data_IF_304769239453
#
_entry.id   IF_304769239453
#
_cell.length_a   1.000
_cell.length_b   1.000
_cell.length_c   1.000
_cell.angle_alpha   90.00
_cell.angle_beta   90.00
_cell.angle_gamma   90.00
#
_symmetry.space_group_name_H-M   'P 1'
#
loop_
_entity.id
_entity.type
_entity.pdbx_description
1 polymer ?
#
# COMPACT_ATOMS: atom_id res chain seq x y z
N UNK A 1 65.74 -37.73 1.12
CA UNK A 1 65.39 -37.59 0.22
C UNK A 1 63.51 -37.72 0.69
N UNK A 2 62.55 -36.95 1.31
CA UNK A 2 61.66 -37.10 1.87
C UNK A 2 60.99 -35.99 1.46
N UNK A 3 59.45 -36.48 0.40
CA UNK A 3 58.61 -35.85 0.00
C UNK A 3 57.75 -35.12 0.88
N UNK A 4 57.20 -33.56 1.00
CA UNK A 4 55.84 -33.47 1.77
C UNK A 4 54.71 -33.66 1.17
N UNK A 5 53.30 -34.44 1.92
CA UNK A 5 52.41 -34.55 1.45
C UNK A 5 51.68 -33.16 1.48
N UNK A 6 51.32 -32.22 0.38
CA UNK A 6 50.40 -31.06 0.64
C UNK A 6 48.82 -31.73 0.58
N UNK A 7 47.98 -31.78 2.06
CA UNK A 7 47.02 -31.62 2.10
C UNK A 7 46.07 -30.51 1.81
N UNK A 8 45.18 -30.91 0.54
CA UNK A 8 44.31 -29.68 0.26
C UNK A 8 43.35 -29.95 1.20
N UNK A 9 42.61 -28.82 1.97
CA UNK A 9 41.48 -28.45 2.04
C UNK A 9 40.49 -27.87 1.30
N UNK A 10 39.47 -28.73 1.17
CA UNK A 10 38.49 -28.25 0.34
C UNK A 10 37.44 -27.61 1.01
N UNK A 11 37.39 -25.95 0.82
CA UNK A 11 35.94 -25.09 1.83
C UNK A 11 34.85 -26.06 1.52
N UNK A 12 33.95 -26.40 1.95
CA UNK A 12 32.58 -26.69 1.59
C UNK A 12 31.84 -25.51 2.02
N UNK A 13 31.66 -24.40 1.02
CA UNK A 13 30.91 -22.95 1.64
C UNK A 13 29.47 -23.63 1.53
N UNK A 14 29.20 -23.80 2.77
CA UNK A 14 26.96 -24.30 2.79
C UNK A 14 26.61 -22.77 2.68
N UNK A 15 26.08 -22.41 1.77
CA UNK A 15 25.12 -21.65 1.85
C UNK A 15 23.85 -21.87 2.14
N UNK A 16 23.68 -21.54 3.59
CA UNK A 16 22.89 -21.41 4.31
C UNK A 16 21.63 -20.38 3.30
N UNK A 17 20.37 -21.05 3.15
CA UNK A 17 19.56 -19.67 2.09
C UNK A 17 18.70 -19.31 3.07
N UNK A 18 18.63 -18.06 3.85
CA UNK A 18 17.86 -17.48 4.96
C UNK A 18 16.39 -17.63 4.01
N UNK A 19 15.45 -18.04 5.05
CA UNK A 19 14.16 -18.59 5.00
C UNK A 19 13.56 -17.00 4.52
N UNK A 20 12.97 -16.90 3.45
CA UNK A 20 12.17 -15.91 2.97
C UNK A 20 11.23 -15.83 4.18
N UNK A 21 10.93 -14.94 4.65
CA UNK A 21 10.01 -13.76 5.63
C UNK A 21 9.02 -13.78 4.73
N UNK A 22 7.94 -14.47 4.13
CA UNK A 22 7.14 -14.31 3.67
C UNK A 22 6.30 -13.49 4.03
N UNK A 23 6.13 -12.19 3.41
CA UNK A 23 4.82 -11.23 3.60
C UNK A 23 3.80 -11.81 4.62
N UNK A 24 3.00 -11.09 5.53
CA UNK A 24 1.90 -12.11 6.35
C UNK A 24 1.14 -12.19 4.99
N UNK A 25 0.60 -13.09 4.28
CA UNK A 25 0.08 -13.31 3.21
C UNK A 25 -1.43 -12.84 3.99
N UNK A 26 -1.93 -11.80 2.56
CA UNK A 26 -3.09 -11.19 3.36
C UNK A 26 -4.25 -12.24 2.78
N UNK A 27 -4.74 -13.11 3.73
CA UNK A 27 -5.46 -14.05 3.71
C UNK A 27 -6.85 -14.10 2.62
N UNK A 28 -6.47 -13.78 1.62
CA UNK A 28 -7.60 -14.01 0.65
C UNK A 28 -8.62 -15.30 0.45
N UNK A 29 -8.94 -15.03 1.63
CA UNK A 29 -10.19 -15.87 1.23
C UNK A 29 -11.27 -15.11 0.72
N UNK A 30 -11.62 -16.23 -0.73
CA UNK A 30 -12.73 -15.60 -1.46
C UNK A 30 -13.94 -15.19 -1.14
N UNK A 31 -14.20 -14.97 -0.17
CA UNK A 31 -15.66 -14.45 0.42
C UNK A 31 -15.30 -13.31 1.05
N UNK A 32 -14.10 -12.54 1.25
CA UNK A 32 -14.71 -10.75 2.10
C UNK A 32 -14.07 -10.28 1.72
N UNK A 33 -14.56 -9.12 1.31
CA UNK A 33 -14.42 -8.35 0.56
C UNK A 33 -13.22 -7.19 0.53
N UNK A 34 -12.32 -6.95 -0.28
CA UNK A 34 -11.19 -6.61 0.06
C UNK A 34 -11.09 -5.46 0.49
N UNK A 35 -10.36 -4.87 1.77
CA UNK A 35 -9.98 -4.10 2.45
C UNK A 35 -8.56 -3.74 2.99
N UNK A 36 -7.68 -3.04 1.90
CA UNK A 36 -6.70 -2.83 1.90
C UNK A 36 -6.10 -2.23 3.33
N UNK A 37 -4.81 -2.70 4.05
CA UNK A 37 -4.53 -2.89 5.13
C UNK A 37 -4.34 -1.02 5.60
N UNK A 38 -4.54 -0.79 6.76
CA UNK A 38 -4.41 0.66 6.92
C UNK A 38 -2.77 0.91 7.47
N UNK A 39 -2.26 2.06 6.93
CA UNK A 39 -0.89 2.38 6.68
C UNK A 39 -1.38 3.74 7.93
N UNK A 40 -0.88 4.29 9.27
CA UNK A 40 -1.20 5.67 10.01
C UNK A 40 0.21 6.26 9.21
N UNK A 41 0.22 7.31 8.51
CA UNK A 41 0.43 8.48 7.85
C UNK A 41 0.85 9.26 8.86
N UNK A 42 2.70 9.45 9.58
CA UNK A 42 2.94 10.21 10.08
C UNK A 42 2.29 10.04 11.51
N UNK A 43 1.90 9.10 11.77
CA UNK A 43 1.57 8.32 12.83
C UNK A 43 -0.37 8.03 12.78
N UNK A 44 -0.94 8.90 11.84
CA UNK A 44 -2.22 9.24 11.06
C UNK A 44 -2.62 10.60 12.63
N UNK A 45 -1.95 11.72 12.11
CA UNK A 45 -2.27 12.77 13.15
C UNK A 45 -3.55 13.70 12.63
N UNK A 46 -4.44 13.38 11.33
CA UNK A 46 -5.24 14.28 10.95
C UNK A 46 -6.51 14.68 11.65
N UNK A 47 -6.86 15.72 11.66
CA UNK A 47 -8.07 16.40 12.75
C UNK A 47 -8.93 17.03 11.69
N UNK A 48 -10.02 16.63 11.41
CA UNK A 48 -11.04 17.72 10.95
C UNK A 48 -10.43 17.80 9.56
N UNK A 49 -10.53 18.69 8.72
CA UNK A 49 -9.47 18.57 7.26
C UNK A 49 -8.25 19.32 7.12
N UNK A 50 -7.47 19.13 8.19
CA UNK A 50 -6.21 19.49 8.48
C UNK A 50 -5.91 18.01 8.49
N UNK A 51 -4.88 17.09 7.62
CA UNK A 51 -4.01 15.88 7.63
C UNK A 51 -3.15 15.97 8.35
N UNK A 52 -2.67 17.10 8.67
CA UNK A 52 -1.03 17.39 9.94
C UNK A 52 -1.43 17.67 11.06
N UNK A 53 -2.68 17.70 11.60
CA UNK A 53 -2.56 18.60 12.45
C UNK A 53 -1.98 17.82 14.16
N UNK A 54 -1.64 16.52 14.02
CA UNK A 54 -0.71 15.97 15.09
C UNK A 54 0.77 15.21 14.31
N UNK A 55 1.04 15.33 13.65
CA UNK A 55 1.84 14.57 12.59
C UNK A 55 2.71 14.37 13.11
N UNK A 56 3.61 12.86 13.38
CA UNK A 56 4.73 12.64 13.45
C UNK A 56 4.75 13.26 15.29
N UNK A 57 3.91 12.91 16.00
CA UNK A 57 3.93 13.14 17.49
C UNK A 57 3.83 11.73 18.61
N UNK A 58 3.92 11.78 19.45
CA UNK A 58 3.89 10.92 20.15
C UNK A 58 2.22 10.58 20.23
N UNK A 59 1.41 11.88 20.29
CA UNK A 59 -0.15 11.80 20.32
C UNK A 59 -0.97 10.90 19.28
N UNK A 60 -0.64 11.16 17.82
CA UNK A 60 -1.07 10.97 16.70
C UNK A 60 -0.43 9.22 17.10
N UNK A 61 0.27 8.60 17.40
CA UNK A 61 1.15 7.53 17.62
C UNK A 61 0.10 6.79 18.59
N UNK A 62 -0.39 7.77 19.76
CA UNK A 62 -1.17 6.96 20.56
C UNK A 62 -2.91 7.16 20.34
N UNK A 63 -3.02 8.05 19.74
CA UNK A 63 -4.29 7.86 19.21
C UNK A 63 -4.08 6.60 17.64
N UNK A 64 -3.82 6.63 17.25
CA UNK A 64 -3.51 5.42 16.47
C UNK A 64 -3.78 4.10 17.18
N UNK A 65 -2.78 3.54 17.83
CA UNK A 65 -2.65 2.81 18.91
C UNK A 65 -4.13 2.53 19.24
N UNK A 66 -4.71 3.62 20.15
CA UNK A 66 -5.99 3.16 20.50
C UNK A 66 -7.19 3.01 19.41
N UNK A 67 -7.24 3.46 18.71
CA UNK A 67 -7.73 2.94 17.15
C UNK A 67 -8.04 2.06 16.72
N UNK A 68 -6.30 0.40 17.15
CA UNK A 68 -6.04 -0.48 17.07
C UNK A 68 -5.60 -0.94 15.55
N UNK A 69 -4.76 0.30 15.37
CA UNK A 69 -3.97 0.63 14.27
C UNK A 69 -2.92 -0.30 14.54
N UNK A 70 -2.22 -0.72 13.44
CA UNK A 70 -1.23 -1.89 13.57
C UNK A 70 0.01 -1.20 12.96
N UNK A 71 -0.16 -0.19 11.74
CA UNK A 71 1.21 0.07 11.19
C UNK A 71 1.72 1.28 11.08
N UNK A 72 2.09 2.00 11.90
CA UNK A 72 2.58 3.52 11.72
C UNK A 72 3.67 3.64 11.06
N UNK A 73 3.73 4.40 10.15
CA UNK A 73 4.55 5.03 9.56
C UNK A 73 4.90 6.76 10.00
N UNK A 74 6.02 7.06 9.81
CA UNK A 74 6.34 8.30 10.51
C UNK A 74 8.19 8.81 9.88
N UNK A 75 8.31 9.99 9.37
CA UNK A 75 9.41 10.51 9.42
C UNK A 75 10.81 10.69 10.01
N UNK A 76 12.36 10.23 9.54
CA UNK A 76 13.21 10.33 10.56
C UNK A 76 14.56 11.51 9.94
N UNK A 77 14.96 12.33 10.80
CA UNK A 77 15.79 13.30 10.39
C UNK A 77 16.74 13.53 11.74
N UNK A 78 17.69 14.12 11.09
CA UNK A 78 19.15 14.11 12.24
C UNK A 78 19.50 15.30 12.17
N UNK A 79 19.50 15.99 13.74
CA UNK A 79 20.23 17.28 14.10
C UNK A 79 21.73 17.27 13.81
N UNK A 80 22.20 18.80 13.99
CA UNK A 80 23.50 18.76 13.56
C UNK A 80 24.78 18.39 14.21
N UNK A 81 24.02 17.40 15.12
CA UNK A 81 24.80 16.64 16.14
C UNK A 81 24.61 15.28 16.25
N UNK A 82 24.10 14.75 15.11
CA UNK A 82 23.42 13.30 14.34
C UNK A 82 22.99 13.51 15.19
N UNK A 83 21.67 13.52 16.03
CA UNK A 83 20.69 13.42 17.22
C UNK A 83 19.78 12.60 15.76
N UNK A 84 18.85 11.39 15.87
CA UNK A 84 17.58 11.21 14.54
C UNK A 84 16.54 11.78 15.56
N UNK A 85 15.52 12.37 15.20
CA UNK A 85 14.21 12.87 15.33
C UNK A 85 13.24 12.57 14.39
N UNK A 86 12.10 12.63 14.78
CA UNK A 86 11.17 12.41 13.84
C UNK A 86 10.15 13.52 13.79
N UNK A 87 10.33 14.00 12.27
CA UNK A 87 9.71 15.07 11.75
C UNK A 87 9.81 14.89 10.27
N UNK A 88 8.95 15.19 9.56
CA UNK A 88 8.94 15.44 8.01
C UNK A 88 9.48 16.01 7.17
N UNK A 89 9.17 17.72 7.54
CA UNK A 89 10.26 18.95 7.02
C UNK A 89 11.66 19.04 7.43
N UNK A 90 12.25 19.29 6.58
CA UNK A 90 13.90 20.05 6.71
C UNK A 90 13.49 21.14 7.73
N UNK A 91 12.57 21.99 7.72
CA UNK A 91 12.52 23.41 8.28
C UNK A 91 11.44 23.42 9.45
N UNK A 92 11.89 23.62 10.87
CA UNK A 92 11.40 23.63 12.01
C UNK A 92 9.67 24.34 11.77
N UNK A 93 9.88 25.02 11.43
CA UNK A 93 8.85 26.36 11.47
C UNK A 93 7.18 25.98 11.16
N UNK A 94 6.91 25.35 10.28
CA UNK A 94 5.67 24.40 9.80
C UNK A 94 5.20 23.93 11.22
N UNK A 95 5.73 23.23 11.69
CA UNK A 95 5.03 21.90 12.90
C UNK A 95 5.31 22.67 14.09
N UNK A 96 6.71 23.07 14.44
CA UNK A 96 6.61 24.09 15.62
C UNK A 96 6.67 25.13 16.14
N UNK A 97 6.45 25.53 17.11
CA UNK A 97 7.31 27.28 17.72
C UNK A 97 8.69 27.57 17.04
N UNK A 98 9.75 26.61 16.72
CA UNK A 98 10.62 26.92 16.43
C UNK A 98 10.74 27.41 15.13
N UNK A 99 12.38 28.05 14.52
CA UNK A 99 12.85 28.12 12.67
C UNK A 99 13.89 27.69 13.04
N UNK A 100 14.15 27.31 11.44
CA UNK A 100 15.61 27.06 10.86
C UNK A 100 15.36 25.64 10.36
N UNK A 101 16.61 24.97 10.00
CA UNK A 101 16.76 23.50 9.57
C UNK A 101 16.95 22.69 10.83
N UNK A 102 16.38 21.54 10.58
CA UNK A 102 16.83 20.28 11.49
C UNK A 102 18.21 20.15 11.38
N UNK A 103 19.14 19.73 10.32
CA UNK A 103 20.15 19.34 10.25
C UNK A 103 21.26 20.63 10.81
N UNK A 104 20.86 21.89 10.86
CA UNK A 104 21.86 22.78 11.14
C UNK A 104 21.53 23.18 12.78
N UNK A 105 20.43 22.65 13.44
CA UNK A 105 20.08 22.96 15.11
C UNK A 105 20.32 21.79 15.73
N UNK A 106 20.80 22.01 16.92
CA UNK A 106 21.34 20.98 17.86
C UNK A 106 20.35 20.12 18.81
N UNK A 107 20.05 19.36 19.15
CA UNK A 107 19.43 18.64 20.18
C UNK A 107 19.09 19.54 21.20
N UNK A 108 19.84 20.20 21.95
CA UNK A 108 19.18 20.91 23.21
C UNK A 108 18.54 22.27 22.49
N UNK A 109 18.66 22.84 20.72
CA UNK A 109 17.59 23.12 20.83
C UNK A 109 15.91 23.17 20.80
N UNK A 110 16.61 21.76 19.99
CA UNK A 110 15.21 21.14 19.50
C UNK A 110 14.22 20.18 20.48
N UNK A 111 14.87 20.05 21.58
CA UNK A 111 14.40 19.30 22.85
C UNK A 111 13.61 21.18 23.83
N UNK A 112 14.12 22.17 23.08
CA UNK A 112 13.10 23.33 23.79
C UNK A 112 11.99 23.96 23.06
N UNK A 113 11.60 23.01 21.72
CA UNK A 113 10.81 23.05 20.99
C UNK A 113 9.32 22.12 21.03
N UNK A 114 8.28 22.85 21.48
CA UNK A 114 6.99 22.10 21.15
C UNK A 114 6.31 22.17 19.57
N UNK A 115 5.69 20.88 18.97
CA UNK A 115 4.90 20.60 17.99
C UNK A 115 3.51 21.41 18.32
N UNK A 116 3.28 22.35 16.88
CA UNK A 116 2.15 22.73 17.38
C UNK A 116 0.90 22.09 17.61
N UNK A 117 -0.50 23.24 17.64
CA UNK A 117 -1.62 22.14 18.45
C UNK A 117 -1.21 21.63 19.49
N UNK A 118 -0.54 21.63 20.59
CA UNK A 118 -0.40 21.19 21.70
C UNK A 118 -0.42 19.04 21.77
N UNK A 119 0.59 18.94 20.25
CA UNK A 119 1.31 17.86 20.21
C UNK A 119 2.15 16.91 20.91
N UNK A 120 2.46 17.88 21.71
CA UNK A 120 3.94 18.15 22.41
C UNK A 120 5.14 18.19 22.00
N UNK A 121 6.10 17.64 22.83
CA UNK A 121 7.83 17.76 21.96
C UNK A 121 7.95 16.93 21.30
N UNK A 122 8.90 17.22 20.04
CA UNK A 122 8.95 16.38 19.25
C UNK A 122 9.72 14.88 19.43
N UNK A 123 9.68 14.03 18.68
CA UNK A 123 9.57 12.61 19.34
C UNK A 123 11.24 12.35 18.74
N UNK A 124 11.89 11.55 19.63
CA UNK A 124 13.12 10.44 19.33
C UNK A 124 12.90 9.92 18.86
N UNK A 125 13.76 9.57 17.56
CA UNK A 125 13.51 7.99 16.69
C UNK A 125 13.49 6.65 18.14
N UNK A 126 14.28 6.76 18.61
CA UNK A 126 14.45 5.84 20.06
C UNK A 126 13.51 5.57 20.52
N UNK A 127 12.42 6.42 20.99
CA UNK A 127 11.35 6.80 21.88
C UNK A 127 10.52 5.96 20.82
N UNK A 128 9.90 6.25 19.59
CA UNK A 128 9.38 5.66 18.74
C UNK A 128 9.37 4.17 18.53
N UNK A 129 10.53 4.33 18.17
CA UNK A 129 10.88 2.69 18.07
C UNK A 129 10.54 2.04 19.49
N UNK A 130 10.76 2.13 20.79
CA UNK A 130 10.12 1.72 21.84
C UNK A 130 8.97 1.61 22.12
N UNK A 131 8.36 2.51 22.06
CA UNK A 131 6.63 2.48 21.84
C UNK A 131 6.33 1.12 20.56
N UNK A 132 6.93 1.56 19.67
CA UNK A 132 5.98 0.89 18.92
C UNK A 132 6.36 -1.06 19.08
N UNK A 133 7.63 -0.83 19.61
CA UNK A 133 7.84 -2.44 20.07
C UNK A 133 6.70 -2.65 21.20
N UNK A 134 7.05 -2.38 22.18
CA UNK A 134 5.97 -2.08 23.57
C UNK A 134 5.11 -2.45 23.54
N UNK A 135 3.92 -1.57 22.38
CA UNK A 135 2.92 -1.85 22.08
C UNK A 135 2.37 -2.78 20.81
N UNK A 136 3.75 -3.64 20.44
CA UNK A 136 3.12 -4.49 19.37
C UNK A 136 2.72 -3.86 17.91
N UNK A 137 3.18 -2.67 17.55
CA UNK A 137 2.82 -2.58 16.61
C UNK A 137 4.12 -2.33 15.42
N UNK A 138 3.91 -2.61 14.20
CA UNK A 138 4.75 -2.43 12.85
C UNK A 138 5.44 -0.99 12.67
N UNK A 139 6.12 -0.65 12.44
CA UNK A 139 6.97 0.92 12.62
C UNK A 139 7.26 0.85 11.01
N UNK A 140 7.20 2.02 9.96
CA UNK A 140 7.47 2.06 8.98
C UNK A 140 8.44 3.87 9.10
N UNK A 141 9.73 3.50 9.77
CA UNK A 141 10.00 5.10 9.93
C UNK A 141 10.96 5.42 8.27
N UNK A 142 10.00 6.32 7.78
CA UNK A 142 11.20 6.38 6.51
C UNK A 142 13.02 7.45 6.87
N UNK A 143 13.62 6.57 6.27
CA UNK A 143 15.05 7.41 5.92
C UNK A 143 14.62 8.81 5.34
N UNK A 144 14.72 9.65 5.89
CA UNK A 144 14.50 11.29 5.43
C UNK A 144 15.75 11.74 5.16
N UNK A 145 17.01 11.68 4.83
CA UNK A 145 18.14 13.03 5.05
C UNK A 145 17.89 13.95 4.37
N UNK A 146 18.46 15.28 4.76
CA UNK A 146 18.62 16.10 4.04
C UNK A 146 19.58 16.54 2.44
N UNK A 147 20.84 15.23 2.97
CA UNK A 147 22.32 14.86 2.20
C UNK A 147 22.47 13.79 2.08
N UNK A 148 22.66 13.03 1.47
CA UNK A 148 23.62 11.62 1.51
C UNK A 148 24.48 11.60 2.85
N UNK A 149 24.46 10.94 3.93
CA UNK A 149 25.00 10.67 5.21
C UNK A 149 25.67 9.06 5.16
N UNK A 150 26.66 8.98 5.17
CA UNK A 150 26.84 7.73 5.98
C UNK A 150 27.08 7.35 7.66
N UNK A 151 27.19 8.08 8.08
CA UNK A 151 26.99 8.05 9.65
C UNK A 151 25.56 7.84 10.17
N UNK A 152 24.19 8.65 9.29
CA UNK A 152 23.58 8.22 9.06
C UNK A 152 22.60 7.19 8.68
N UNK A 153 23.36 6.62 7.67
CA UNK A 153 22.70 5.35 7.26
C UNK A 153 23.14 4.16 8.79
N UNK A 154 24.43 4.09 8.81
CA UNK A 154 24.65 3.51 9.80
C UNK A 154 24.15 3.53 11.39
N UNK A 155 24.08 4.36 11.81
CA UNK A 155 23.26 4.87 13.05
C UNK A 155 21.81 4.36 13.09
N UNK A 156 20.67 4.70 12.15
CA UNK A 156 20.05 4.40 11.59
C UNK A 156 19.54 2.94 12.02
N UNK A 157 20.55 2.27 11.15
CA UNK A 157 20.25 0.80 10.99
C UNK A 157 20.83 0.15 12.50
N UNK A 158 21.81 0.47 13.24
CA UNK A 158 22.07 0.04 14.49
C UNK A 158 21.23 0.62 15.49
N UNK A 159 20.40 1.60 15.67
CA UNK A 159 19.23 1.69 16.44
C UNK A 159 18.06 0.72 15.86
N UNK A 160 17.95 0.84 14.73
CA UNK A 160 16.93 -0.38 14.54
C UNK A 160 16.58 -1.83 14.94
N UNK A 161 18.50 -2.48 14.61
CA UNK A 161 18.59 -3.26 15.03
C UNK A 161 18.48 -3.45 16.97
N UNK A 162 19.48 -2.39 17.36
CA UNK A 162 19.14 -2.31 19.12
C UNK A 162 17.70 -2.47 19.21
N UNK A 163 16.81 -1.91 19.00
CA UNK A 163 15.46 -2.16 19.34
C UNK A 163 14.22 -2.83 19.08
N UNK A 164 15.14 -3.69 18.52
CA UNK A 164 13.91 -5.30 17.89
C UNK A 164 12.34 -4.97 17.65
N UNK A 165 12.65 -3.93 17.47
CA UNK A 165 11.05 -2.92 16.92
C UNK A 165 10.58 -3.98 15.17
N UNK A 166 9.42 -4.32 14.99
CA UNK A 166 8.89 -4.83 14.12
C UNK A 166 8.75 -3.37 13.07
N UNK A 167 10.02 -3.42 12.04
CA UNK A 167 10.45 -2.58 11.09
C UNK A 167 10.14 -2.77 9.83
N UNK A 168 9.34 -2.00 9.00
CA UNK A 168 9.51 -2.07 7.54
C UNK A 168 10.21 -0.58 7.15
N UNK A 169 11.31 -0.61 5.98
CA UNK A 169 12.18 0.81 5.89
C UNK A 169 11.98 1.30 4.38
N UNK A 170 10.91 2.02 4.35
CA UNK A 170 10.73 3.16 3.77
C UNK A 170 11.55 3.89 3.41
N UNK A 171 11.89 4.35 2.03
CA UNK A 171 12.76 5.38 1.60
C UNK A 171 12.70 5.93 0.10
N UNK A 172 12.47 6.90 -0.48
CA UNK A 172 12.45 7.35 -1.89
C UNK A 172 13.76 6.96 -2.15
N UNK A 173 15.07 7.04 -1.55
CA UNK A 173 16.41 6.77 -2.28
C UNK A 173 16.80 5.75 -2.19
N UNK A 174 16.82 5.14 -3.84
CA UNK A 174 16.96 3.75 -3.93
C UNK A 174 18.74 3.52 -3.53
N UNK A 175 19.89 3.99 -3.35
CA UNK A 175 21.02 3.84 -3.13
C UNK A 175 20.66 3.30 -1.23
N UNK A 176 20.61 3.96 -0.42
CA UNK A 176 20.31 3.82 1.06
C UNK A 176 19.45 2.48 1.09
N UNK A 177 18.56 2.20 0.32
CA UNK A 177 17.77 1.24 0.60
C UNK A 177 18.45 -0.24 0.12
N UNK A 178 19.38 -0.10 -0.80
CA UNK A 178 20.65 -1.05 -1.21
C UNK A 178 21.75 -1.27 -0.36
N UNK A 179 21.88 0.01 0.48
CA UNK A 179 22.63 -0.47 2.08
C UNK A 179 21.83 -0.98 3.15
N UNK A 180 21.01 -0.95 3.62
CA UNK A 180 19.57 -1.12 4.47
C UNK A 180 19.56 -2.75 3.78
N UNK A 181 19.70 -2.87 3.33
CA UNK A 181 19.61 -4.71 2.31
C UNK A 181 20.51 -5.48 2.93
N UNK A 182 21.81 -4.57 3.27
CA UNK A 182 22.98 -5.25 3.43
C UNK A 182 22.91 -5.28 5.20
N UNK A 183 22.72 -3.73 5.85
CA UNK A 183 22.26 -3.37 6.92
C UNK A 183 21.55 -4.25 7.95
N UNK A 184 20.38 -4.50 7.27
CA UNK A 184 19.32 -5.01 8.26
C UNK A 184 18.55 -6.23 7.45
N UNK A 185 19.39 -7.28 7.20
CA UNK A 185 18.90 -8.70 6.71
C UNK A 185 17.67 -8.82 7.61
N UNK A 186 16.90 -9.53 6.68
CA UNK A 186 15.71 -9.94 6.77
C UNK A 186 14.44 -8.69 7.17
N UNK A 187 14.74 -7.63 7.19
CA UNK A 187 14.11 -6.50 7.17
C UNK A 187 13.47 -6.21 5.85
N UNK A 188 11.95 -6.23 5.79
CA UNK A 188 11.61 -5.92 4.40
C UNK A 188 11.28 -4.30 4.34
N UNK A 189 12.08 -3.78 3.03
CA UNK A 189 11.94 -2.32 2.72
C UNK A 189 11.02 -1.70 1.60
N UNK A 190 10.61 -0.90 1.98
CA UNK A 190 9.55 -0.18 0.48
C UNK A 190 9.87 1.39 -0.04
N UNK A 191 10.28 1.04 -1.38
CA UNK A 191 10.92 2.17 -1.94
C UNK A 191 9.56 2.74 -2.73
N UNK A 192 10.01 4.23 -2.30
CA UNK A 192 8.67 4.69 -2.49
C UNK A 192 8.87 5.86 -4.04
N UNK A 193 8.24 5.96 -4.78
CA UNK A 193 7.81 6.53 -5.92
C UNK A 193 7.83 7.77 -5.37
N UNK A 194 8.06 8.69 -6.63
CA UNK A 194 7.96 9.93 -6.60
C UNK A 194 6.53 10.05 -7.03
N UNK A 195 5.27 10.82 -6.29
CA UNK A 195 4.66 11.28 -7.02
C UNK A 195 4.51 11.98 -8.25
N UNK A 196 4.97 12.76 -8.55
CA UNK A 196 5.24 13.29 -9.90
C UNK A 196 6.05 12.94 -10.84
N UNK A 197 6.34 11.38 -10.77
CA UNK A 197 6.92 10.63 -11.85
C UNK A 197 6.14 10.65 -13.02
N UNK A 198 6.95 10.85 -14.17
CA UNK A 198 5.80 11.20 -15.82
C UNK A 198 5.33 9.72 -16.24
N UNK A 199 5.51 8.61 -15.80
CA UNK A 199 5.43 7.31 -16.31
C UNK A 199 4.93 6.19 -15.04
N UNK A 200 4.16 5.37 -14.99
CA UNK A 200 4.04 4.43 -14.09
C UNK A 200 5.34 3.45 -13.25
N UNK A 201 4.81 3.37 -11.82
CA UNK A 201 6.03 1.95 -11.70
C UNK A 201 6.01 0.93 -12.30
N UNK A 202 6.73 0.46 -12.93
CA UNK A 202 7.08 -0.71 -13.52
C UNK A 202 7.81 -2.07 -12.52
N UNK A 203 7.81 -3.03 -12.40
CA UNK A 203 8.75 -3.70 -12.39
C UNK A 203 10.01 -3.97 -11.95
N UNK A 204 10.73 -3.49 -12.90
CA UNK A 204 12.32 -3.43 -13.14
C UNK A 204 12.79 -1.79 -12.21
N UNK A 205 11.47 -1.00 -11.93
CA UNK A 205 12.30 0.22 -11.13
C UNK A 205 12.03 0.48 -9.32
N UNK A 206 11.51 -1.06 -9.37
CA UNK A 206 11.21 -1.67 -7.73
C UNK A 206 12.58 -2.28 -7.51
N UNK A 207 13.52 -1.41 -6.37
CA UNK A 207 14.98 -2.54 -6.24
C UNK A 207 14.55 -3.76 -5.80
N UNK A 208 15.36 -5.11 -6.08
CA UNK A 208 14.98 -6.61 -5.92
C UNK A 208 14.85 -6.94 -4.07
N UNK A 209 14.04 -7.39 -4.05
CA UNK A 209 13.31 -7.92 -2.76
C UNK A 209 12.36 -6.44 -1.90
N UNK A 210 12.28 -5.49 -2.50
CA UNK A 210 11.49 -4.46 -1.67
C UNK A 210 10.22 -4.23 -2.13
N UNK A 211 9.62 -4.01 -0.99
CA UNK A 211 8.28 -3.33 -1.94
C UNK A 211 8.07 -2.02 -2.50
N UNK A 212 6.91 -1.71 -3.19
CA UNK A 212 6.50 -0.59 -3.74
C UNK A 212 5.47 -0.47 -3.32
N UNK A 213 5.82 1.25 -2.96
CA UNK A 213 5.00 2.36 -2.38
C UNK A 213 4.45 3.31 -3.79
N UNK A 214 3.61 3.06 -4.34
CA UNK A 214 2.96 3.32 -5.59
C UNK A 214 2.20 4.67 -5.30
N UNK A 215 2.68 5.98 -5.22
CA UNK A 215 2.03 6.96 -4.69
C UNK A 215 2.03 8.10 -6.47
N UNK A 216 2.48 7.15 -7.41
CA UNK A 216 2.09 8.12 -8.70
C UNK A 216 0.98 8.24 -9.90
N UNK A 217 0.24 9.51 -9.66
CA UNK A 217 -1.14 9.75 -10.47
C UNK A 217 -1.34 9.09 -11.86
N UNK A 218 -0.17 8.72 -12.56
CA UNK A 218 -0.31 7.60 -13.87
C UNK A 218 -0.18 6.24 -13.44
N UNK A 219 -0.06 5.94 -12.47
CA UNK A 219 -0.54 4.68 -11.90
C UNK A 219 -1.59 3.86 -12.04
N UNK A 220 -2.05 3.33 -13.16
CA UNK A 220 -3.43 2.60 -12.89
C UNK A 220 -3.55 1.03 -12.37
N UNK A 221 -4.89 0.68 -12.33
CA UNK A 221 -5.00 -0.44 -12.20
C UNK A 221 -4.18 -1.55 -13.26
N UNK A 222 -4.00 -1.81 -14.35
CA UNK A 222 -2.88 -2.47 -14.84
C UNK A 222 -1.78 -2.57 -14.56
N UNK A 223 -1.47 -1.22 -13.73
CA UNK A 223 0.49 -1.19 -13.32
C UNK A 223 0.07 -1.57 -11.69
N UNK A 224 -0.83 -1.95 -11.40
CA UNK A 224 -0.66 -2.61 -9.96
C UNK A 224 -1.02 -3.93 -10.03
N UNK A 225 -1.60 -4.35 -11.36
CA UNK A 225 -1.87 -5.78 -11.54
C UNK A 225 -0.43 -6.46 -11.94
N UNK A 226 0.41 -5.19 -12.61
CA UNK A 226 1.61 -5.98 -13.60
C UNK A 226 2.65 -6.43 -12.06
N UNK A 227 3.12 -5.34 -11.25
CA UNK A 227 3.57 -5.48 -10.12
C UNK A 227 3.14 -7.16 -9.63
N UNK A 228 2.06 -6.95 -9.37
CA UNK A 228 1.67 -8.18 -8.16
C UNK A 228 2.08 -9.00 -9.00
N UNK A 229 2.05 -9.02 -10.40
CA UNK A 229 1.67 -10.60 -11.33
C UNK A 229 3.80 -10.66 -11.29
N UNK A 230 4.09 -9.60 -10.96
CA UNK A 230 5.65 -9.70 -10.84
C UNK A 230 6.65 -10.36 -9.18
N UNK A 231 5.63 -10.54 -8.42
CA UNK A 231 5.72 -10.79 -7.07
C UNK A 231 5.66 -9.26 -6.09
N UNK A 232 5.46 -8.38 -6.59
CA UNK A 232 5.72 -7.33 -5.79
C UNK A 232 4.63 -6.94 -5.15
N UNK A 233 4.87 -6.41 -3.96
CA UNK A 233 3.78 -5.94 -2.43
C UNK A 233 3.50 -4.71 -3.12
N UNK A 234 2.30 -4.31 -2.96
CA UNK A 234 2.34 -2.76 -3.07
C UNK A 234 1.33 -1.90 -2.05
N UNK A 235 1.66 -0.55 -2.22
CA UNK A 235 1.13 0.06 -0.98
C UNK A 235 0.77 1.31 -2.08
N UNK A 236 -0.25 2.27 -1.57
CA UNK A 236 -0.58 3.43 -2.13
C UNK A 236 -0.80 4.67 -1.19
N UNK A 237 -0.20 5.89 -1.62
CA UNK A 237 -0.84 7.02 -0.70
C UNK A 237 -2.56 7.24 -1.52
N UNK A 238 -3.46 8.74 -0.24
CA UNK A 238 -3.96 9.02 -1.72
C UNK A 238 -3.35 10.01 -2.31
N UNK A 239 -3.81 10.08 -3.55
CA UNK A 239 -3.16 11.34 -4.37
C UNK A 239 -3.88 12.51 -4.48
N UNK A 240 -3.83 13.72 -4.10
CA UNK A 240 -4.75 15.07 -4.54
C UNK A 240 -5.41 14.54 -5.74
N UNK A 241 -4.87 13.84 -6.91
CA UNK A 241 -5.21 13.73 -7.71
C UNK A 241 -6.28 12.90 -8.55
N UNK A 242 -5.79 12.22 -7.55
CA UNK A 242 -6.96 11.20 -7.47
C UNK A 242 -8.64 10.90 -6.76
N UNK A 243 -8.50 11.75 -6.06
CA UNK A 243 -9.51 12.17 -5.07
C UNK A 243 -9.36 12.98 -3.39
N UNK A 244 -8.19 12.72 -3.39
CA UNK A 244 -7.88 12.76 -2.07
C UNK A 244 -7.36 11.73 -0.86
N UNK A 245 -7.29 12.44 0.12
CA UNK A 245 -7.71 11.49 1.53
C UNK A 245 -8.82 11.20 2.09
N UNK A 246 -10.04 10.71 1.60
CA UNK A 246 -11.53 10.16 2.04
C UNK A 246 -11.86 8.94 1.05
N UNK A 247 -13.01 8.91 1.63
CA UNK A 247 -14.14 7.93 0.93
C UNK A 247 -13.74 7.68 -0.22
N UNK A 248 -14.09 8.75 -1.51
CA UNK A 248 -13.88 8.57 -2.57
C UNK A 248 -12.54 7.89 -3.15
N UNK A 249 -11.27 8.73 -2.37
CA UNK A 249 -9.87 8.23 -2.80
C UNK A 249 -9.66 7.19 -2.33
N UNK A 250 -10.22 6.69 -1.08
CA UNK A 250 -9.93 4.76 -0.68
C UNK A 250 -10.93 4.17 -1.43
N UNK A 251 -11.93 4.37 -1.64
CA UNK A 251 -13.15 3.82 -2.80
C UNK A 251 -11.33 3.65 -4.08
N UNK A 252 -11.04 4.53 -4.74
CA UNK A 252 -10.17 4.65 -5.95
C UNK A 252 -9.47 3.44 -5.56
N UNK A 253 -8.22 3.64 -4.55
CA UNK A 253 -7.42 3.60 -4.67
C UNK A 253 -7.73 1.62 -3.66
N UNK A 254 -8.32 1.49 -3.51
CA UNK A 254 -9.24 -0.22 -3.16
C UNK A 254 -9.38 -0.45 -4.83
N UNK A 255 -9.85 -0.13 -5.51
CA UNK A 255 -10.17 -0.80 -6.88
C UNK A 255 -8.64 -1.29 -7.25
N UNK A 256 -7.61 -0.38 -6.83
CA UNK A 256 -6.44 -1.11 -7.57
C UNK A 256 -5.87 -2.13 -7.09
N UNK A 257 -6.04 -2.34 -5.77
CA UNK A 257 -5.62 -3.48 -4.92
C UNK A 257 -4.50 -3.64 -4.47
N UNK A 258 -3.84 -2.45 -3.55
CA UNK A 258 -2.62 -2.35 -3.30
C UNK A 258 -2.49 -3.33 -2.10
N UNK A 259 -1.79 -3.45 -1.41
CA UNK A 259 -1.81 -4.48 -0.09
C UNK A 259 -2.33 -3.61 1.39
N UNK A 260 -1.65 -2.48 1.02
CA UNK A 260 -2.37 -1.16 2.22
C UNK A 260 -2.56 -0.05 1.11
N UNK A 261 -3.25 1.05 2.26
CA UNK A 261 -3.02 2.31 1.92
C UNK A 261 -2.72 3.09 3.50
N UNK A 262 -1.90 3.91 2.74
CA UNK A 262 -1.00 5.21 3.64
C UNK A 262 -1.84 6.10 3.92
N UNK A 263 -2.68 6.46 5.12
CA UNK A 263 -3.59 7.74 5.31
C UNK A 263 -3.50 8.10 6.52
N UNK A 264 -3.74 9.91 6.84
CA UNK A 264 -4.06 10.64 7.88
C UNK A 264 -4.86 10.78 8.80
N UNK A 265 -5.86 10.16 8.17
CA UNK A 265 -7.47 9.86 8.73
C UNK A 265 -7.73 8.38 9.07
N UNK A 266 -7.12 7.74 10.48
CA UNK A 266 -7.33 6.25 11.11
C UNK A 266 -8.63 5.90 11.24
N UNK A 267 -8.91 6.98 11.66
CA UNK A 267 -10.28 6.87 12.62
C UNK A 267 -11.48 6.59 11.20
N UNK A 268 -11.50 8.00 9.96
CA UNK A 268 -12.51 8.20 9.37
C UNK A 268 -12.06 6.66 8.11
N UNK A 269 -10.98 6.40 8.13
CA UNK A 269 -10.69 5.11 7.07
C UNK A 269 -11.23 3.90 7.61
N UNK A 270 -11.19 3.57 8.85
CA UNK A 270 -11.96 2.39 9.36
C UNK A 270 -13.59 2.73 9.66
N UNK A 271 -13.78 3.67 9.50
CA UNK A 271 -15.04 3.92 9.46
C UNK A 271 -15.95 3.79 8.02
N UNK A 272 -14.88 4.23 7.18
CA UNK A 272 -15.35 3.80 5.72
C UNK A 272 -15.40 2.79 5.72
N UNK A 273 -13.89 2.20 5.82
CA UNK A 273 -14.24 0.43 5.87
C UNK A 273 -15.31 -0.40 6.33
N UNK A 274 -15.77 -0.47 7.42
CA UNK A 274 -16.51 -0.73 8.13
C UNK A 274 -18.04 -0.38 7.86
N UNK A 275 -18.41 0.83 7.50
CA UNK A 275 -19.74 1.43 6.94
C UNK A 275 -20.07 1.35 5.27
N UNK A 276 -18.77 1.90 4.31
CA UNK A 276 -18.97 0.99 3.45
C UNK A 276 -19.29 -0.31 2.28
N UNK A 277 -19.87 -0.10 1.69
CA UNK A 277 -20.49 -1.31 1.07
C UNK A 277 -19.52 -1.87 0.06
N UNK A 278 -18.22 -1.45 0.24
CA UNK A 278 -17.08 -2.15 -0.08
C UNK A 278 -17.02 -3.62 0.24
N UNK A 279 -17.47 -3.72 1.36
CA UNK A 279 -17.89 -5.26 1.92
C UNK A 279 -19.13 -5.35 1.50
N UNK A 280 -19.90 -4.89 0.91
CA UNK A 280 -21.17 -5.62 0.35
C UNK A 280 -20.73 -6.34 -0.86
N UNK A 281 -21.69 -7.05 -0.96
CA UNK A 281 -21.54 -7.85 -2.48
C UNK A 281 -22.77 -7.08 -3.04
N UNK A 282 -21.97 -6.25 -4.28
CA UNK A 282 -23.18 -5.80 -5.19
C UNK A 282 -23.88 -6.82 -5.81
N UNK A 283 -24.87 -6.07 -5.73
CA UNK A 283 -26.42 -7.32 -6.57
C UNK A 283 -26.79 -6.25 -7.63
N UNK A 284 -26.66 -6.88 -8.69
CA UNK A 284 -27.38 -6.57 -10.04
C UNK A 284 -28.20 -7.63 -10.00
N UNK A 285 -29.83 -7.47 -9.96
CA UNK A 285 -30.58 -7.86 -10.27
C UNK A 285 -30.96 -7.80 -12.21
N UNK A 286 -30.80 -6.87 -12.62
CA UNK A 286 -30.57 -6.61 -13.62
C UNK A 286 -29.80 -7.81 -14.60
N UNK A 287 -29.04 -8.25 -13.90
CA UNK A 287 -27.69 -9.26 -14.70
C UNK A 287 -27.38 -10.30 -14.12
N UNK A 288 -28.77 -11.31 -14.40
CA UNK A 288 -28.95 -12.49 -14.30
C UNK A 288 -28.19 -13.35 -15.45
N UNK A 289 -27.14 -14.30 -15.28
CA UNK A 289 -26.73 -15.06 -16.22
C UNK A 289 -28.27 -16.09 -16.78
N UNK A 290 -27.51 -16.27 -17.84
CA UNK A 290 -29.25 -17.23 -18.17
C UNK A 290 -28.93 -18.60 -17.61
N UNK A 291 -29.99 -19.51 -17.61
CA UNK A 291 -29.55 -20.36 -16.93
C UNK A 291 -29.04 -21.89 -18.06
N UNK A 292 -29.17 -21.56 -19.15
CA UNK A 292 -28.96 -22.36 -20.33
C UNK A 292 -28.55 -21.50 -21.58
N UNK A 293 -27.30 -21.52 -22.34
CA UNK A 293 -27.40 -21.65 -23.87
C UNK A 293 -27.03 -22.29 -24.47
N UNK A 294 -28.00 -22.00 -25.86
CA UNK A 294 -27.56 -23.31 -26.98
C UNK A 294 -26.80 -22.72 -28.50
N UNK A 295 -26.57 -23.69 -29.22
CA UNK A 295 -25.80 -23.25 -30.30
C UNK A 295 -26.75 -22.80 -30.84
N UNK A 296 -26.09 -21.82 -31.96
CA UNK A 296 -26.85 -21.12 -32.65
C UNK A 296 -27.97 -20.16 -32.57
N UNK A 297 -27.80 -19.72 -31.58
CA UNK A 297 -29.22 -18.61 -30.44
C UNK A 297 -28.51 -17.18 -30.55
N UNK A 298 -29.26 -16.74 -30.14
CA UNK A 298 -29.51 -14.95 -29.47
C UNK A 298 -30.38 -15.09 -28.13
N UNK A 299 -29.32 -14.83 -27.12
CA UNK A 299 -30.00 -14.55 -25.88
C UNK A 299 -29.92 -13.33 -25.23
N UNK A 300 -31.00 -12.62 -24.85
CA UNK A 300 -30.48 -11.26 -24.25
C UNK A 300 -30.59 -11.33 -22.74
N UNK A 301 -29.01 -10.60 -22.43
CA UNK A 301 -28.31 -10.83 -21.01
C UNK A 301 -28.67 -9.87 -20.34
N UNK A 302 -28.85 -8.14 -20.64
CA UNK A 302 -29.31 -7.23 -20.44
C UNK A 302 -30.41 -7.08 -21.45
N UNK A 303 -31.91 -6.33 -20.58
CA UNK A 303 -32.48 -5.73 -21.50
C UNK A 303 -32.62 -4.16 -22.13
N UNK A 304 -31.75 -3.63 -21.09
CA UNK A 304 -31.53 -2.14 -20.52
C UNK A 304 -30.13 -1.86 -19.95
N UNK A 305 -30.07 -0.88 -19.90
CA UNK A 305 -28.86 -0.27 -19.18
C UNK A 305 -29.03 -0.80 -17.21
N UNK A 306 -27.97 -1.70 -17.08
CA UNK A 306 -28.34 -2.72 -15.93
C UNK A 306 -27.29 -2.11 -14.73
N UNK A 307 -27.43 -1.50 -13.89
CA UNK A 307 -26.84 -1.51 -12.52
C UNK A 307 -26.55 -1.99 -11.55
N UNK A 308 -25.45 -1.65 -10.54
CA UNK A 308 -25.49 -2.57 -9.56
C UNK A 308 -26.65 -2.01 -8.59
N UNK A 309 -26.68 -2.44 -7.03
CA UNK A 309 -27.49 -2.01 -5.85
C UNK A 309 -26.80 -0.58 -5.47
N UNK A 310 -25.63 -0.76 -6.10
CA UNK A 310 -24.50 0.74 -5.38
C UNK A 310 -24.61 1.59 -6.57
N UNK A 311 -25.52 1.63 -7.69
CA UNK A 311 -25.68 2.44 -8.96
C UNK A 311 -24.63 2.33 -10.16
N UNK A 312 -23.91 1.95 -10.11
CA UNK A 312 -22.82 1.28 -10.84
C UNK A 312 -23.01 0.87 -12.01
N UNK A 313 -22.61 0.98 -13.35
CA UNK A 313 -23.35 0.47 -14.82
C UNK A 313 -22.62 -1.07 -14.65
N UNK A 314 -22.86 -2.11 -15.31
CA UNK A 314 -22.92 -3.30 -15.45
C UNK A 314 -22.36 -3.65 -16.88
N UNK A 315 -20.82 -4.15 -16.98
CA UNK A 315 -20.66 -4.38 -18.48
C UNK A 315 -20.63 -6.06 -18.31
N UNK A 316 -20.52 -6.58 -19.56
CA UNK A 316 -20.55 -7.96 -19.92
C UNK A 316 -19.67 -7.66 -21.52
N UNK A 317 -19.00 -8.79 -21.11
CA UNK A 317 -18.09 -9.62 -21.54
C UNK A 317 -18.14 -10.93 -21.73
N UNK A 318 -17.67 -11.76 -23.72
CA UNK A 318 -18.05 -12.66 -23.95
C UNK A 318 -16.82 -12.99 -23.98
N UNK A 319 -16.22 -14.44 -24.03
CA UNK A 319 -15.15 -15.13 -24.35
C UNK A 319 -15.64 -16.96 -25.29
N UNK A 320 -15.13 -17.08 -26.18
CA UNK A 320 -15.35 -18.84 -26.75
C UNK A 320 -16.35 -18.58 -28.12
N UNK A 321 -17.37 -19.56 -28.40
CA UNK A 321 -18.20 -19.33 -29.39
C UNK A 321 -19.42 -18.38 -29.00
N UNK A 322 -19.39 -17.40 -28.85
CA UNK A 322 -19.98 -16.15 -28.45
C UNK A 322 -19.75 -14.60 -28.87
N UNK A 323 -20.69 -13.90 -29.43
CA UNK A 323 -20.53 -12.61 -29.82
C UNK A 323 -21.14 -11.80 -29.10
N UNK A 324 -20.91 -10.70 -28.49
CA UNK A 324 -22.13 -9.54 -27.96
C UNK A 324 -22.48 -8.84 -28.82
N UNK A 325 -24.04 -8.72 -29.18
CA UNK A 325 -24.46 -7.71 -30.04
C UNK A 325 -25.55 -6.27 -28.94
N UNK A 326 -24.80 -5.18 -29.43
CA UNK A 326 -25.55 -4.34 -28.52
C UNK A 326 -26.64 -3.75 -29.22
N UNK A 327 -27.96 -2.98 -28.05
CA UNK A 327 -29.09 -2.71 -29.27
C UNK A 327 -29.58 -1.51 -28.09
N UNK A 328 -30.70 -0.82 -28.31
CA UNK A 328 -30.80 0.54 -28.34
C UNK A 328 -31.30 0.23 -26.65
N UNK A 329 -31.12 1.66 -25.86
CA UNK A 329 -31.33 1.56 -24.31
C UNK A 329 -30.19 0.48 -23.74
N UNK A 330 -29.22 0.26 -23.67
CA UNK A 330 -28.47 -0.40 -23.11
C UNK A 330 -28.47 -2.06 -22.65
N UNK A 331 -29.56 -2.40 -24.24
CA UNK A 331 -29.84 -3.71 -24.53
C UNK A 331 -28.21 -4.61 -24.66
N UNK A 332 -28.28 -5.55 -24.89
CA UNK A 332 -27.48 -5.99 -24.53
C UNK A 332 -27.69 -7.86 -24.76
N UNK A 333 -27.31 -8.75 -25.63
CA UNK A 333 -27.33 -10.08 -25.84
C UNK A 333 -25.96 -10.89 -26.62
N UNK A 334 -26.37 -11.97 -25.93
CA UNK A 334 -25.05 -12.82 -26.93
C UNK A 334 -25.82 -13.68 -28.08
N UNK A 335 -24.74 -13.86 -28.86
CA UNK A 335 -25.12 -14.44 -29.95
C UNK A 335 -24.29 -15.50 -29.95
N UNK A 336 -24.52 -17.12 -29.90
CA UNK A 336 -24.08 -18.20 -30.15
C UNK A 336 -24.14 -18.44 -31.31
N UNK A 337 -22.27 -19.23 -31.87
CA UNK A 337 -22.69 -20.22 -33.08
C UNK A 337 -21.61 -21.36 -32.97
N UNK A 338 -22.71 -22.15 -33.77
CA UNK A 338 -22.10 -23.93 -33.19
C UNK A 338 -21.88 -24.50 -31.99
N UNK A 339 -21.45 -25.70 -31.71
CA UNK A 339 -20.75 -26.00 -30.47
C UNK A 339 -19.66 -25.55 -29.97
N UNK A 340 -19.86 -26.05 -28.66
CA UNK A 340 -18.07 -25.42 -27.70
C UNK A 340 -18.61 -24.65 -26.67
N UNK A 341 -17.43 -24.09 -25.99
CA UNK A 341 -17.53 -23.42 -24.87
C UNK A 341 -18.08 -21.61 -25.05
N UNK A 342 -18.62 -20.91 -24.24
CA UNK A 342 -18.81 -19.73 -23.94
C UNK A 342 -18.88 -19.50 -22.72
N UNK A 343 -18.12 -18.47 -22.36
CA UNK A 343 -17.81 -17.77 -21.13
C UNK A 343 -18.39 -16.30 -21.05
N UNK A 344 -19.95 -16.20 -20.38
CA UNK A 344 -20.12 -14.57 -19.87
C UNK A 344 -19.24 -13.99 -18.74
N UNK A 345 -19.02 -12.93 -18.67
CA UNK A 345 -18.25 -12.33 -17.64
C UNK A 345 -19.58 -11.03 -17.11
N UNK A 346 -19.65 -10.85 -15.99
CA UNK A 346 -20.75 -9.52 -15.70
C UNK A 346 -19.50 -8.69 -14.99
N UNK A 347 -19.44 -7.82 -14.66
CA UNK A 347 -18.66 -6.95 -14.29
C UNK A 347 -19.13 -5.19 -14.22
N UNK A 348 -18.32 -4.83 -12.46
CA UNK A 348 -19.59 -3.27 -12.38
C UNK A 348 -18.15 -2.83 -11.86
N UNK A 349 -17.48 -1.82 -11.61
CA UNK A 349 -16.86 -1.13 -10.55
C UNK A 349 -17.17 -1.03 -9.14
N UNK A 350 -16.22 -0.80 -8.38
CA UNK A 350 -17.04 -0.76 -6.87
C UNK A 350 -16.79 0.62 -6.48
N UNK A 351 -17.38 0.98 -6.13
CA UNK A 351 -17.72 2.30 -5.30
C UNK A 351 -17.74 2.46 -3.82
N UNK A 352 -17.87 3.61 -2.72
CA UNK A 352 -18.04 3.68 -1.75
C UNK A 352 -19.02 3.33 -1.36
N UNK A 353 -20.28 2.47 -1.96
CA UNK A 353 -21.51 2.00 -1.29
C UNK A 353 -21.41 0.09 -1.87
N UNK A 354 -20.78 -0.16 -2.47
CA UNK A 354 -20.11 -1.75 -2.95
C UNK A 354 -19.41 -1.96 -3.79
N UNK A 355 -18.80 -3.43 -3.41
CA UNK A 355 -17.86 -3.81 -3.45
C UNK A 355 -17.29 -4.00 -5.50
N UNK A 356 -16.48 -4.34 -5.97
CA UNK A 356 -16.65 -5.18 -7.87
C UNK A 356 -17.77 -5.36 -8.03
N UNK A 357 -18.45 -6.00 -9.09
CA UNK A 357 -19.41 -7.33 -9.20
C UNK A 357 -17.95 -7.58 -10.06
N UNK A 358 -18.18 -9.10 -9.91
CA UNK A 358 -17.37 -9.98 -10.69
C UNK A 358 -18.64 -11.37 -10.58
N UNK A 359 -18.91 -11.86 -11.76
CA UNK A 359 -20.04 -12.85 -12.07
C UNK A 359 -19.50 -13.36 -13.14
N UNK A 360 -18.62 -14.91 -13.23
CA UNK A 360 -18.03 -15.25 -14.32
C UNK A 360 -19.28 -16.86 -14.28
N UNK A 361 -19.68 -16.96 -15.14
CA UNK A 361 -20.19 -18.65 -15.70
C UNK A 361 -19.91 -18.67 -17.36
N UNK A 362 -19.73 -20.26 -17.14
CA UNK A 362 -19.37 -20.95 -17.91
C UNK A 362 -20.44 -22.03 -18.93
N UNK A 363 -20.89 -22.23 -20.01
CA UNK A 363 -21.52 -22.68 -20.62
C UNK A 363 -20.80 -23.84 -21.60
N UNK A 364 -21.70 -24.86 -22.10
CA UNK A 364 -20.95 -25.95 -22.98
C UNK A 364 -22.23 -26.04 -23.84
N UNK A 365 -22.47 -25.15 -25.30
CA UNK A 365 -22.93 -25.17 -25.87
C UNK A 365 -23.08 -26.89 -27.15
N UNK A 366 -24.39 -27.35 -26.84
CA UNK A 366 -24.62 -28.93 -27.38
C UNK A 366 -25.48 -28.54 -29.03
#
# INVERSE_FOLDING_TARGET
MRLPLLFSAALIASTVAAPAVAAPAADVQASKCYVPQLIAHRGGGGEGKDPYFYENSMKAFERSRDLGVKVLETDVRWTSDNVPIIMHDDDLSRTTNGTGLVSTSPIAYIKSLELNNGAGPIPLFEDVLKFAKDNNLQLWPEYKPETPNQVWVNDYAAKIKAAGTDVVVPSFLKPELLQFKTLLPGIPQIWFQDALALRPVVASDVPEGAYAGVININSSKDSYAALAKAGITTYTWYNILTGGDNPEGWALAADMKPTGIITDYPAQYQQWAATTGYCKKPVAKCAKPPKKLRADSTVVLLKKTCKTSAGTPVKVKVSGKGKLSKGKKGKVSVITKGKGKVTLTYTAKGSNKAGPLSVKKKYTLK
#
